data_IF_869370959914
#
_entry.id   IF_869370959914
#
_cell.length_a   1.000
_cell.length_b   1.000
_cell.length_c   1.000
_cell.angle_alpha   90.00
_cell.angle_beta   90.00
_cell.angle_gamma   90.00
#
_symmetry.space_group_name_H-M   'P 1'
#
loop_
_entity.id
_entity.type
_entity.pdbx_description
1 polymer ?
#
# COMPACT_ATOMS: atom_id res chain seq x y z
N UNK A 1 22.88 15.59 -38.09
CA UNK A 1 24.10 16.05 -37.42
C UNK A 1 23.86 15.21 -35.82
N UNK A 2 24.29 14.68 -35.29
CA UNK A 2 24.47 13.58 -34.17
C UNK A 2 24.14 14.63 -32.35
N UNK A 3 22.62 15.02 -32.12
CA UNK A 3 21.90 15.48 -30.98
C UNK A 3 22.61 14.52 -29.90
N UNK A 4 23.59 14.32 -29.28
CA UNK A 4 24.06 13.90 -28.46
C UNK A 4 22.88 14.25 -27.14
N UNK A 5 22.55 12.98 -26.42
CA UNK A 5 21.57 13.25 -25.26
C UNK A 5 22.72 14.40 -23.99
N UNK A 6 21.92 15.56 -24.26
CA UNK A 6 22.80 16.69 -23.29
C UNK A 6 22.60 16.37 -21.80
N UNK A 7 23.39 15.81 -21.05
CA UNK A 7 22.83 16.08 -19.91
C UNK A 7 23.44 16.89 -18.61
N UNK A 8 23.07 17.68 -17.93
CA UNK A 8 23.61 19.29 -17.39
C UNK A 8 24.86 18.07 -16.44
N UNK A 9 25.82 19.54 -16.28
CA UNK A 9 27.19 19.22 -16.09
C UNK A 9 27.44 18.64 -14.72
N UNK A 10 26.38 19.28 -13.54
CA UNK A 10 26.16 18.95 -12.41
C UNK A 10 25.57 17.55 -11.78
N UNK A 11 24.54 16.66 -13.10
CA UNK A 11 23.90 15.51 -13.07
C UNK A 11 25.00 14.14 -13.05
N UNK A 12 25.91 13.98 -11.94
CA UNK A 12 26.73 12.37 -11.58
C UNK A 12 25.78 11.36 -12.13
N UNK A 13 25.25 11.01 -12.05
CA UNK A 13 24.14 9.80 -12.22
C UNK A 13 23.53 10.02 -13.24
N UNK A 14 23.64 8.74 -14.03
CA UNK A 14 23.00 8.97 -15.44
C UNK A 14 21.98 7.68 -15.99
N UNK A 15 22.39 6.43 -15.47
CA UNK A 15 22.33 5.08 -15.47
C UNK A 15 21.91 4.55 -14.22
N UNK A 16 20.17 4.38 -14.00
CA UNK A 16 19.75 3.30 -12.72
C UNK A 16 19.82 2.09 -13.31
N UNK A 17 20.69 1.37 -12.28
CA UNK A 17 20.12 -0.36 -11.97
C UNK A 17 19.24 -0.91 -11.46
N UNK A 18 18.54 -1.72 -11.96
CA UNK A 18 16.91 -1.68 -11.37
C UNK A 18 17.60 -3.80 -11.04
N UNK A 19 17.13 -4.12 -9.95
CA UNK A 19 17.01 -5.49 -9.99
C UNK A 19 15.59 -5.91 -10.01
N UNK A 20 15.48 -7.12 -11.28
CA UNK A 20 13.80 -7.72 -11.64
C UNK A 20 13.39 -6.46 -12.80
N UNK A 21 12.58 -7.27 -13.66
CA UNK A 21 12.27 -6.21 -14.70
C UNK A 21 11.09 -6.94 -14.94
N UNK A 22 9.84 -6.99 -13.66
CA UNK A 22 8.47 -6.54 -13.35
C UNK A 22 8.03 -5.65 -14.16
N UNK A 23 7.04 -5.14 -13.57
CA UNK A 23 6.22 -3.94 -13.45
C UNK A 23 6.36 -2.97 -13.06
N UNK A 24 6.93 -3.21 -11.88
CA UNK A 24 7.37 -2.01 -10.91
C UNK A 24 8.66 -1.76 -11.26
N UNK A 25 9.70 -2.36 -12.16
CA UNK A 25 11.07 -1.57 -12.51
C UNK A 25 10.30 -1.01 -13.64
N UNK A 26 9.45 -1.86 -14.71
CA UNK A 26 8.79 -0.70 -15.77
C UNK A 26 8.55 0.79 -15.32
N UNK A 27 7.33 0.59 -14.30
CA UNK A 27 6.86 2.25 -13.59
C UNK A 27 8.16 3.00 -13.18
N UNK A 28 8.92 2.37 -12.63
CA UNK A 28 10.08 2.93 -11.86
C UNK A 28 10.79 3.80 -13.01
N UNK A 29 11.10 2.90 -14.30
CA UNK A 29 11.78 3.81 -15.73
C UNK A 29 11.24 4.25 -16.34
N UNK A 30 9.71 4.49 -16.27
CA UNK A 30 8.93 5.20 -16.98
C UNK A 30 8.95 6.72 -15.89
N UNK A 31 9.06 6.64 -14.54
CA UNK A 31 8.57 7.64 -13.56
C UNK A 31 10.91 8.77 -14.07
N UNK A 32 11.52 7.82 -14.30
CA UNK A 32 13.34 8.30 -14.33
C UNK A 32 13.50 8.85 -15.72
N UNK A 33 12.35 8.51 -17.21
CA UNK A 33 12.68 8.76 -18.33
C UNK A 33 12.74 10.78 -18.00
N UNK A 34 11.20 10.99 -17.87
CA UNK A 34 11.09 12.31 -17.54
C UNK A 34 12.08 13.77 -16.50
N UNK A 35 12.78 12.84 -16.06
CA UNK A 35 13.86 13.12 -14.89
C UNK A 35 14.96 13.31 -15.31
N UNK A 36 15.40 12.65 -16.41
CA UNK A 36 16.66 12.41 -17.72
C UNK A 36 17.54 11.60 -17.05
N UNK A 37 17.35 10.08 -16.96
CA UNK A 37 17.58 9.10 -16.05
C UNK A 37 16.90 7.67 -17.44
N UNK A 38 18.54 7.20 -17.44
CA UNK A 38 18.22 5.81 -17.96
C UNK A 38 18.25 5.12 -17.38
N UNK A 39 17.54 3.84 -17.58
CA UNK A 39 17.09 2.26 -16.60
C UNK A 39 18.36 1.32 -17.43
N UNK A 40 18.66 0.48 -16.59
CA UNK A 40 19.11 -0.66 -16.97
C UNK A 40 18.44 -1.94 -16.17
N UNK A 41 18.05 -3.01 -16.32
CA UNK A 41 17.75 -4.19 -15.75
C UNK A 41 18.24 -5.66 -15.68
N UNK A 42 18.48 -5.89 -14.29
CA UNK A 42 18.98 -7.69 -13.94
C UNK A 42 17.82 -8.28 -14.05
N UNK A 43 17.38 -9.09 -15.06
CA UNK A 43 16.45 -10.06 -15.30
C UNK A 43 16.13 -10.99 -16.26
N UNK A 44 15.98 -12.23 -15.31
CA UNK A 44 16.34 -13.77 -16.10
C UNK A 44 15.18 -14.20 -17.91
N UNK A 45 13.65 -13.41 -17.11
CA UNK A 45 12.78 -13.63 -17.57
C UNK A 45 12.99 -12.84 -19.21
N UNK A 46 12.93 -13.73 -20.40
CA UNK A 46 13.27 -12.91 -21.69
C UNK A 46 12.20 -12.22 -21.93
N UNK A 47 10.76 -12.31 -21.85
CA UNK A 47 9.84 -11.50 -21.98
C UNK A 47 9.28 -10.87 -20.81
N UNK A 48 10.18 -9.85 -19.83
CA UNK A 48 10.14 -9.35 -18.67
C UNK A 48 9.34 -7.73 -19.35
N UNK A 49 8.45 -6.96 -18.92
CA UNK A 49 7.89 -5.80 -19.02
C UNK A 49 8.84 -4.68 -19.21
N UNK A 50 10.03 -4.59 -18.69
CA UNK A 50 11.09 -3.47 -18.22
C UNK A 50 12.24 -3.50 -19.72
N UNK A 51 11.74 -4.55 -20.48
CA UNK A 51 12.89 -4.72 -21.58
C UNK A 51 11.82 -3.76 -23.08
N UNK A 52 11.09 -3.31 -22.59
CA UNK A 52 10.57 -2.10 -23.59
C UNK A 52 11.45 -0.78 -22.95
N UNK A 53 11.64 -0.70 -22.24
CA UNK A 53 12.14 0.73 -21.13
C UNK A 53 13.69 0.70 -21.17
N UNK A 54 14.34 -0.35 -21.38
CA UNK A 54 15.93 -0.30 -20.85
C UNK A 54 16.48 -1.46 -21.15
N UNK A 55 18.04 -1.23 -21.22
CA UNK A 55 18.93 -2.84 -21.34
C UNK A 55 18.66 -3.66 -20.57
N UNK A 56 17.90 -4.94 -20.80
CA UNK A 56 17.98 -6.23 -19.70
C UNK A 56 19.40 -6.93 -19.85
N UNK A 57 20.40 -7.24 -18.40
CA UNK A 57 21.32 -8.54 -18.40
C UNK A 57 20.54 -9.21 -17.74
N UNK A 58 21.28 -10.90 -17.88
CA UNK A 58 20.82 -11.75 -17.03
C UNK A 58 21.43 -12.08 -15.96
N UNK A 59 21.31 -12.97 -14.95
CA UNK A 59 21.99 -12.89 -13.85
C UNK A 59 23.47 -13.02 -13.82
N UNK A 60 23.83 -14.28 -15.13
CA UNK A 60 25.20 -14.21 -15.35
C UNK A 60 26.14 -12.84 -15.89
N UNK A 61 25.44 -11.93 -16.21
CA UNK A 61 25.97 -11.20 -16.85
C UNK A 61 26.26 -9.77 -15.36
N UNK A 62 26.25 -9.91 -14.53
CA UNK A 62 26.25 -9.18 -13.68
C UNK A 62 26.93 -8.00 -13.40
N UNK A 63 28.10 -8.57 -13.78
CA UNK A 63 29.78 -7.80 -14.33
C UNK A 63 29.30 -6.17 -15.03
N UNK A 64 28.77 -6.90 -16.57
CA UNK A 64 28.18 -5.59 -16.92
C UNK A 64 27.16 -4.97 -16.67
N UNK A 65 26.21 -5.27 -15.94
CA UNK A 65 25.18 -4.78 -15.39
C UNK A 65 25.80 -3.77 -14.45
N UNK A 66 26.50 -4.23 -13.72
CA UNK A 66 27.28 -3.09 -12.51
C UNK A 66 28.43 -1.55 -13.55
N UNK A 67 28.63 -2.58 -14.47
CA UNK A 67 29.24 -1.18 -15.18
C UNK A 67 28.59 -0.63 -15.83
N UNK A 68 27.80 -0.77 -16.37
CA UNK A 68 26.88 0.08 -16.87
C UNK A 68 25.58 1.24 -16.30
N UNK A 69 25.50 0.68 -14.89
CA UNK A 69 24.54 1.74 -14.18
C UNK A 69 25.13 2.06 -12.79
N UNK A 70 25.17 3.62 -12.89
CA UNK A 70 25.62 4.47 -11.71
C UNK A 70 25.34 4.05 -10.24
N UNK A 71 23.79 3.74 -10.17
CA UNK A 71 23.47 3.80 -8.63
C UNK A 71 22.37 2.50 -9.05
N UNK A 72 22.08 1.64 -8.02
CA UNK A 72 20.90 0.52 -7.81
C UNK A 72 19.66 0.65 -6.93
N UNK A 73 18.72 0.20 -7.52
CA UNK A 73 17.65 -0.23 -6.87
C UNK A 73 17.29 -1.60 -7.09
N UNK A 74 16.06 -2.04 -6.55
CA UNK A 74 15.10 -3.53 -6.80
C UNK A 74 13.71 -2.77 -7.22
N UNK A 75 13.23 -3.99 -7.80
CA UNK A 75 11.75 -3.78 -7.70
C UNK A 75 10.83 -5.02 -7.03
N UNK A 76 11.57 -6.15 -6.29
CA UNK A 76 10.80 -7.08 -5.67
C UNK A 76 12.12 -7.28 -4.73
N UNK A 77 11.25 -7.91 -3.74
CA UNK A 77 11.82 -8.23 -1.82
C UNK A 77 12.44 -9.44 -2.17
N UNK A 78 12.63 -10.46 -2.64
CA UNK A 78 13.37 -12.06 -2.72
C UNK A 78 13.73 -11.78 -3.81
N UNK A 79 14.35 -10.81 -4.27
CA UNK A 79 16.10 -10.83 -4.53
C UNK A 79 17.10 -11.23 -4.16
N UNK A 80 18.46 -12.17 -4.69
CA UNK A 80 19.60 -12.88 -3.81
C UNK A 80 20.35 -11.81 -3.14
N UNK A 81 19.91 -11.83 -1.82
CA UNK A 81 21.05 -11.47 -0.67
C UNK A 81 22.31 -11.00 -1.22
N UNK A 82 23.08 -11.73 -1.58
CA UNK A 82 24.32 -11.77 -2.31
C UNK A 82 24.34 -10.83 -3.16
N UNK A 83 23.56 -10.48 -3.96
CA UNK A 83 24.20 -9.71 -5.12
C UNK A 83 23.83 -8.61 -4.58
N UNK A 84 22.40 -8.39 -3.64
CA UNK A 84 22.38 -6.72 -3.16
C UNK A 84 23.16 -6.50 -2.10
N UNK A 85 24.42 -7.15 -1.43
CA UNK A 85 25.71 -7.03 -0.52
C UNK A 85 26.25 -6.33 -1.67
N UNK A 86 26.52 -7.09 -2.73
CA UNK A 86 27.84 -6.98 -3.47
C UNK A 86 27.75 -5.33 -4.08
N UNK A 87 26.20 -4.52 -4.39
CA UNK A 87 26.33 -3.76 -4.67
C UNK A 87 25.94 -3.09 -3.89
N UNK A 88 25.82 -3.31 -2.44
CA UNK A 88 25.63 -2.07 -1.43
C UNK A 88 27.31 -2.18 -0.97
N UNK A 89 28.11 -2.92 -1.08
CA UNK A 89 29.60 -2.92 -0.97
C UNK A 89 30.87 -1.97 -2.00
N UNK A 90 29.52 -1.30 -2.94
CA UNK A 90 30.45 -0.52 -4.59
C UNK A 90 30.71 0.80 -3.86
N UNK A 91 30.50 1.52 -3.20
CA UNK A 91 30.58 2.80 -2.61
C UNK A 91 32.13 2.75 -2.43
N UNK A 92 32.72 1.53 -1.13
CA UNK A 92 33.99 1.80 -0.79
C UNK A 92 35.03 1.07 -2.11
N UNK A 93 34.54 1.38 -3.42
CA UNK A 93 35.18 1.35 -4.07
C UNK A 93 35.65 2.74 -4.57
N UNK A 94 35.07 3.91 -4.43
CA UNK A 94 34.65 5.02 -4.82
C UNK A 94 33.83 4.86 -6.14
N UNK A 95 33.06 4.02 -6.91
CA UNK A 95 33.08 4.07 -8.55
C UNK A 95 31.65 4.25 -8.49
N UNK A 96 30.97 3.76 -7.75
CA UNK A 96 29.25 4.03 -7.66
C UNK A 96 28.86 4.00 -6.64
N UNK A 97 27.47 4.56 -6.66
CA UNK A 97 26.38 5.19 -5.26
C UNK A 97 26.09 4.45 -4.57
N UNK A 98 26.21 3.10 -5.22
CA UNK A 98 25.33 1.71 -4.66
C UNK A 98 24.48 1.70 -4.62
N UNK A 99 23.83 0.65 -3.38
CA UNK A 99 22.21 0.05 -3.69
C UNK A 99 21.50 0.95 -2.79
N UNK A 100 20.54 1.17 -3.08
CA UNK A 100 19.29 1.52 -2.53
C UNK A 100 17.65 0.63 -2.42
N UNK A 101 16.69 0.30 -1.48
CA UNK A 101 17.66 0.37 -0.28
C UNK A 101 18.94 -0.47 0.90
N UNK A 102 19.20 -0.36 1.99
CA UNK A 102 20.22 -0.70 2.32
C UNK A 102 19.75 -2.05 2.37
N UNK A 103 20.69 -2.98 2.24
CA UNK A 103 20.19 -4.95 2.47
C UNK A 103 19.77 -5.19 3.85
N UNK A 104 19.95 -4.40 4.93
CA UNK A 104 18.92 -4.68 5.90
C UNK A 104 17.85 -4.87 6.16
N UNK A 105 16.91 -3.66 5.20
CA UNK A 105 15.90 -3.86 4.78
C UNK A 105 14.81 -5.05 3.96
N UNK A 106 15.97 -5.49 3.17
CA UNK A 106 15.48 -6.86 2.31
C UNK A 106 15.38 -7.94 2.93
N UNK A 107 16.35 -8.37 4.29
CA UNK A 107 16.99 -8.99 5.31
C UNK A 107 15.56 -9.19 6.04
N UNK A 108 15.14 -8.43 6.71
CA UNK A 108 14.18 -8.20 7.41
C UNK A 108 12.88 -8.67 7.21
N UNK A 109 12.79 -7.83 5.38
CA UNK A 109 11.45 -7.49 4.82
C UNK A 109 11.08 -9.13 4.65
N UNK A 110 12.33 -10.05 4.08
CA UNK A 110 12.31 -11.47 3.83
C UNK A 110 11.74 -12.35 4.82
N UNK A 111 11.91 -12.21 5.85
CA UNK A 111 11.49 -12.82 7.00
C UNK A 111 10.22 -12.34 7.88
N UNK A 112 9.20 -13.18 8.32
CA UNK A 112 7.71 -12.45 9.75
C UNK A 112 8.32 -12.35 10.04
N UNK A 113 9.71 -13.29 11.00
CA UNK A 113 9.51 -12.96 12.37
C UNK A 113 10.68 -11.68 12.25
N UNK A 114 11.49 -11.18 11.99
CA UNK A 114 12.63 -10.53 11.97
C UNK A 114 11.72 -9.29 12.03
N UNK A 115 11.02 -9.45 10.84
CA UNK A 115 10.03 -7.80 10.83
C UNK A 115 8.82 -7.44 11.59
N UNK A 116 8.15 -8.73 12.29
CA UNK A 116 7.44 -8.69 13.59
C UNK A 116 8.19 -8.50 14.85
N UNK A 117 9.56 -8.84 14.94
CA UNK A 117 10.15 -8.82 16.41
C UNK A 117 10.65 -6.82 16.27
N UNK A 118 11.04 -6.41 14.95
CA UNK A 118 11.11 -5.42 14.75
C UNK A 118 10.29 -4.14 14.93
N UNK A 119 8.96 -4.49 14.59
CA UNK A 119 7.89 -3.64 14.86
C UNK A 119 7.79 -3.43 16.43
N UNK A 120 7.83 -4.53 16.79
CA UNK A 120 7.39 -5.04 18.43
C UNK A 120 9.06 -4.20 19.06
N UNK A 121 10.07 -4.18 18.51
CA UNK A 121 11.08 -3.39 19.28
C UNK A 121 11.40 -1.56 19.18
N UNK A 122 10.37 -1.54 18.28
CA UNK A 122 9.85 0.23 17.79
C UNK A 122 8.67 0.41 18.47
N UNK A 123 8.24 -0.29 19.22
CA UNK A 123 6.66 0.14 20.00
C UNK A 123 5.65 -0.14 18.64
N UNK A 124 5.52 -0.42 17.70
CA UNK A 124 4.50 -0.60 16.47
C UNK A 124 3.97 -1.85 16.88
N UNK A 125 2.70 -2.28 17.54
CA UNK A 125 2.06 -3.18 17.66
C UNK A 125 1.60 -4.15 16.69
N UNK A 126 1.75 -5.34 16.42
CA UNK A 126 1.41 -5.96 15.87
C UNK A 126 0.27 -7.37 15.91
N UNK A 127 -0.07 -8.29 15.55
CA UNK A 127 -0.78 -9.75 15.52
C UNK A 127 0.49 -10.35 16.75
N UNK A 128 -0.19 -10.67 17.78
CA UNK A 128 0.23 -11.73 18.53
C UNK A 128 1.07 -13.18 17.89
N UNK A 129 2.33 -13.33 18.00
CA UNK A 129 3.11 -14.36 17.13
C UNK A 129 3.76 -15.31 18.18
N UNK A 130 4.21 -16.50 17.30
CA UNK A 130 5.55 -17.28 17.85
C UNK A 130 5.97 -18.06 16.94
N UNK A 131 7.48 -18.00 17.12
CA UNK A 131 8.10 -18.93 16.39
C UNK A 131 7.78 -20.41 16.62
N UNK A 132 8.23 -21.24 15.71
CA UNK A 132 7.67 -22.30 15.66
C UNK A 132 8.95 -23.40 14.56
N UNK A 133 9.45 -24.07 15.59
CA UNK A 133 10.79 -25.07 14.86
C UNK A 133 9.86 -26.23 14.92
N UNK A 134 8.85 -27.20 15.93
CA UNK A 134 8.69 -28.61 16.01
C UNK A 134 7.06 -28.50 15.56
N UNK A 135 6.39 -29.70 15.75
CA UNK A 135 5.21 -29.49 15.97
C UNK A 135 4.40 -29.65 17.58
N UNK A 136 5.40 -29.34 18.52
CA UNK A 136 5.67 -29.44 19.99
C UNK A 136 5.33 -28.03 19.85
N UNK A 137 6.20 -27.11 19.61
CA UNK A 137 6.22 -25.61 19.15
C UNK A 137 5.14 -25.26 19.14
N UNK A 138 4.43 -25.41 17.75
CA UNK A 138 2.90 -25.63 17.43
C UNK A 138 1.86 -25.65 18.45
N UNK A 139 1.96 -27.07 19.09
CA UNK A 139 1.02 -27.01 20.15
C UNK A 139 0.94 -26.18 20.85
N UNK A 140 2.12 -25.85 21.66
CA UNK A 140 2.04 -24.56 22.32
C UNK A 140 1.82 -23.48 21.93
N UNK A 141 1.82 -23.23 20.42
CA UNK A 141 1.52 -21.61 19.97
C UNK A 141 0.13 -21.86 19.62
N UNK A 142 -0.42 -22.83 19.18
CA UNK A 142 -2.21 -23.18 19.71
C UNK A 142 -2.75 -22.71 21.06
N UNK A 143 -1.86 -23.11 22.42
CA UNK A 143 -2.52 -22.92 23.21
C UNK A 143 -2.02 -21.66 23.80
N UNK A 144 -1.17 -20.66 23.57
CA UNK A 144 -0.57 -19.65 24.15
C UNK A 144 -1.40 -18.16 23.14
N UNK A 145 -1.70 -18.40 22.12
CA UNK A 145 -2.27 -17.64 21.23
C UNK A 145 -3.88 -17.82 21.54
N UNK A 146 -4.68 -19.23 21.49
CA UNK A 146 -6.11 -19.15 21.46
C UNK A 146 -6.46 -19.81 19.78
N UNK A 147 -7.30 -20.69 19.51
CA UNK A 147 -7.81 -21.07 18.30
C UNK A 147 -8.74 -20.13 17.66
N UNK A 148 -8.84 -19.37 16.50
CA UNK A 148 -7.69 -20.07 15.35
C UNK A 148 -6.47 -19.40 15.50
N UNK A 149 -5.85 -20.07 14.77
CA UNK A 149 -4.34 -19.26 14.02
C UNK A 149 -4.19 -19.27 13.00
N UNK A 150 -3.16 -18.45 12.33
CA UNK A 150 -2.92 -18.94 10.95
C UNK A 150 -0.73 -19.22 11.11
N UNK A 151 -1.01 -20.29 10.73
CA UNK A 151 0.61 -20.66 10.81
C UNK A 151 1.05 -20.32 9.62
N UNK A 152 2.04 -20.08 9.44
CA UNK A 152 2.85 -19.12 7.48
C UNK A 152 4.33 -19.95 7.90
N UNK A 153 5.20 -19.73 6.64
CA UNK A 153 6.54 -19.89 6.92
C UNK A 153 6.94 -18.53 7.02
N UNK A 154 8.30 -18.39 7.44
CA UNK A 154 8.70 -17.22 8.20
C UNK A 154 8.83 -16.37 6.24
N UNK A 155 9.75 -17.15 6.09
CA UNK A 155 10.54 -16.71 4.36
C UNK A 155 9.65 -17.57 3.49
N UNK A 156 10.10 -16.52 2.25
CA UNK A 156 9.20 -17.30 1.22
C UNK A 156 7.64 -17.48 0.45
N UNK A 157 7.23 -17.19 1.51
CA UNK A 157 5.47 -17.24 1.26
C UNK A 157 5.09 -15.66 0.70
N UNK A 158 4.35 -16.03 -0.57
CA UNK A 158 3.83 -14.90 -1.04
C UNK A 158 2.09 -15.35 -1.65
N UNK A 159 1.30 -14.44 -1.80
CA UNK A 159 -0.46 -14.49 -2.26
C UNK A 159 -0.79 -15.23 -1.81
N UNK A 160 -0.52 -15.50 -0.35
CA UNK A 160 -1.85 -16.47 0.39
C UNK A 160 -1.53 -18.04 0.57
N UNK A 161 0.30 -18.36 -0.45
CA UNK A 161 1.02 -19.50 -0.47
C UNK A 161 2.00 -19.41 0.90
N UNK A 162 1.87 -21.15 1.49
CA UNK A 162 2.74 -21.50 2.64
C UNK A 162 2.11 -20.90 4.12
N UNK A 163 1.05 -21.26 3.53
CA UNK A 163 -0.09 -20.70 5.27
C UNK A 163 -1.00 -21.56 5.35
N UNK A 164 -1.48 -22.02 6.54
CA UNK A 164 -2.50 -22.71 7.04
C UNK A 164 -3.02 -22.51 8.05
N UNK A 165 -4.87 -21.97 8.30
CA UNK A 165 -5.50 -21.99 8.97
C UNK A 165 -5.69 -23.23 9.84
N UNK A 166 -5.62 -23.00 11.20
CA UNK A 166 -5.68 -24.05 12.41
C UNK A 166 -6.94 -23.50 13.53
N UNK A 167 -8.21 -24.29 13.35
CA UNK A 167 -9.53 -23.81 13.33
C UNK A 167 -9.38 -24.41 15.38
N UNK A 168 -8.66 -25.76 15.23
CA UNK A 168 -9.36 -27.02 16.26
C UNK A 168 -7.95 -27.42 16.61
N UNK A 169 -7.87 -28.09 17.43
CA UNK A 169 -6.27 -29.23 17.88
C UNK A 169 -6.45 -30.56 16.85
N UNK A 170 -7.26 -30.80 16.29
CA UNK A 170 -7.41 -32.25 14.95
C UNK A 170 -6.13 -31.46 13.81
N UNK A 171 -6.60 -30.35 13.82
CA UNK A 171 -5.69 -29.68 12.41
C UNK A 171 -4.40 -29.48 12.21
N UNK A 172 -4.23 -29.57 13.97
CA UNK A 172 -2.67 -29.14 14.17
C UNK A 172 -1.43 -29.76 13.07
N UNK A 173 -1.50 -31.43 13.23
CA UNK A 173 -0.86 -32.29 12.53
C UNK A 173 -0.66 -32.02 11.42
N UNK A 174 -2.26 -31.45 10.85
CA UNK A 174 -1.93 -31.38 9.54
C UNK A 174 -1.25 -30.18 8.51
N UNK A 175 -1.69 -29.16 9.61
CA UNK A 175 -0.65 -27.76 9.43
C UNK A 175 1.00 -28.34 9.68
N UNK A 176 1.08 -28.98 10.37
CA UNK A 176 2.76 -29.38 11.10
C UNK A 176 2.90 -29.68 9.25
N UNK A 177 2.42 -31.14 8.92
CA UNK A 177 3.08 -31.96 8.41
C UNK A 177 2.50 -31.33 6.53
N UNK A 178 2.24 -29.97 6.18
CA UNK A 178 1.77 -28.99 5.76
C UNK A 178 3.34 -28.08 5.49
N UNK A 179 4.06 -27.67 6.25
CA UNK A 179 4.52 -26.33 6.20
C UNK A 179 6.08 -26.83 6.98
N UNK A 180 5.64 -28.07 7.67
CA UNK A 180 7.49 -28.53 8.13
C UNK A 180 8.60 -28.31 7.66
N UNK A 181 8.92 -28.67 6.57
CA UNK A 181 10.08 -29.00 5.32
C UNK A 181 10.66 -27.43 5.00
N UNK A 182 10.00 -26.41 5.57
CA UNK A 182 10.71 -25.27 5.38
C UNK A 182 11.62 -24.71 6.55
N UNK A 183 11.30 -25.13 7.87
CA UNK A 183 12.07 -25.11 9.22
C UNK A 183 13.77 -26.28 8.75
N UNK A 184 13.86 -27.18 7.63
CA UNK A 184 14.76 -28.13 7.37
C UNK A 184 15.16 -27.44 6.12
N UNK A 185 15.03 -26.31 5.16
CA UNK A 185 15.29 -26.04 3.63
C UNK A 185 14.62 -26.98 2.34
N UNK A 186 13.53 -27.98 2.72
CA UNK A 186 13.54 -29.06 1.86
C UNK A 186 11.91 -28.65 1.26
N UNK A 187 11.33 -27.52 1.47
CA UNK A 187 10.32 -27.42 0.69
C UNK A 187 10.33 -26.16 -0.07
N UNK A 188 9.73 -26.50 -1.45
CA UNK A 188 9.75 -26.14 -2.62
C UNK A 188 9.29 -24.39 -2.89
N UNK A 189 8.84 -23.88 -1.08
CA UNK A 189 8.79 -22.64 -1.33
C UNK A 189 9.93 -21.56 -0.59
N UNK A 190 10.87 -22.60 -0.06
CA UNK A 190 11.87 -22.17 1.25
C UNK A 190 13.38 -22.76 1.02
N UNK A 191 14.05 -22.51 -0.01
CA UNK A 191 15.13 -23.21 0.30
C UNK A 191 16.54 -23.24 1.36
N UNK A 192 15.76 -22.23 1.76
CA UNK A 192 16.74 -21.46 2.62
C UNK A 192 16.07 -22.22 4.21
N UNK A 193 16.44 -22.85 5.38
CA UNK A 193 15.90 -23.29 6.62
C UNK A 193 15.67 -22.03 7.03
N UNK A 194 14.19 -21.77 7.40
CA UNK A 194 13.61 -21.10 8.47
C UNK A 194 12.62 -21.77 9.19
N UNK A 195 12.23 -21.13 10.35
CA UNK A 195 10.94 -21.26 11.72
C UNK A 195 9.98 -20.69 10.81
N UNK A 196 8.92 -21.30 11.17
CA UNK A 196 7.07 -21.88 10.76
C UNK A 196 6.96 -20.04 11.94
N UNK A 197 6.10 -19.03 11.75
CA UNK A 197 5.81 -18.40 12.33
C UNK A 197 4.14 -18.83 12.79
N UNK A 198 3.57 -18.64 13.62
CA UNK A 198 2.30 -19.11 14.71
C UNK A 198 1.70 -17.49 14.47
N UNK A 199 0.44 -16.92 13.98
CA UNK A 199 -0.16 -15.76 14.22
C UNK A 199 -1.48 -15.86 14.66
N UNK A 200 -1.78 -14.78 15.93
CA UNK A 200 -3.25 -15.20 16.27
C UNK A 200 -3.94 -14.49 15.59
N UNK A 201 -5.14 -15.57 15.13
CA UNK A 201 -6.24 -14.89 14.25
C UNK A 201 -6.99 -13.16 14.85
N UNK A 202 -6.92 -12.61 14.03
CA UNK A 202 -7.27 -10.85 14.36
C UNK A 202 -8.69 -10.77 13.65
N UNK A 203 -9.79 -10.47 14.40
CA UNK A 203 -10.60 -9.41 13.77
C UNK A 203 -10.28 -8.10 13.50
N UNK A 204 -10.12 -7.84 12.10
CA UNK A 204 -9.90 -6.47 11.66
C UNK A 204 -11.25 -6.07 11.45
N UNK A 205 -11.55 -4.82 11.24
CA UNK A 205 -12.84 -4.46 10.35
C UNK A 205 -12.05 -3.50 8.90
N UNK A 206 -10.70 -3.11 8.77
CA UNK A 206 -10.64 -2.58 7.33
C UNK A 206 -8.83 -3.07 7.75
N UNK A 207 -8.39 -3.03 5.95
CA UNK A 207 -7.42 -3.25 5.77
C UNK A 207 -6.90 -2.03 4.86
N UNK A 208 -5.87 -1.70 5.57
CA UNK A 208 -4.88 0.00 5.05
C UNK A 208 -3.61 -0.06 4.43
N UNK A 209 -3.10 0.54 3.59
CA UNK A 209 -1.85 0.71 3.84
C UNK A 209 -1.42 1.96 3.87
N UNK A 210 -0.17 2.69 4.44
CA UNK A 210 0.37 3.83 4.37
C UNK A 210 1.65 3.80 2.95
N UNK A 211 1.97 4.45 2.36
CA UNK A 211 2.76 4.82 1.61
C UNK A 211 4.05 6.05 2.07
N UNK A 212 5.31 5.59 2.18
CA UNK A 212 6.37 7.00 2.28
C UNK A 212 7.47 6.81 1.63
N UNK A 213 8.16 7.88 1.20
CA UNK A 213 9.31 7.77 0.79
C UNK A 213 10.53 8.33 1.95
N UNK A 214 11.52 8.44 2.02
CA UNK A 214 12.84 8.81 2.96
C UNK A 214 13.95 9.23 1.65
N UNK A 215 14.35 10.10 1.79
CA UNK A 215 15.37 10.95 0.73
C UNK A 215 16.83 10.52 2.00
N UNK A 216 17.51 9.99 1.28
CA UNK A 216 19.29 10.11 1.56
C UNK A 216 19.69 10.86 2.67
N UNK A 217 18.97 12.31 2.59
CA UNK A 217 19.03 13.20 3.71
C UNK A 217 18.27 13.21 5.00
N UNK A 218 17.58 11.96 5.13
CA UNK A 218 16.67 11.41 6.35
C UNK A 218 14.96 12.19 6.02
N UNK A 219 15.37 12.77 4.85
CA UNK A 219 13.65 13.19 5.06
C UNK A 219 12.56 12.40 4.68
N UNK A 220 11.43 12.67 5.44
CA UNK A 220 10.72 11.50 5.00
C UNK A 220 9.30 12.74 4.53
N UNK A 221 8.90 11.80 3.45
CA UNK A 221 7.49 12.20 2.99
C UNK A 221 6.43 10.89 3.09
N UNK A 222 5.29 11.33 3.38
CA UNK A 222 3.96 10.21 3.29
C UNK A 222 2.82 10.53 2.76
N UNK A 223 2.24 9.99 1.74
CA UNK A 223 1.09 9.81 1.14
C UNK A 223 -0.40 9.46 2.01
N UNK A 224 -1.43 9.59 1.92
CA UNK A 224 -2.29 9.67 2.39
C UNK A 224 -2.72 8.22 3.06
N UNK A 225 -3.36 7.78 3.98
CA UNK A 225 -3.94 6.71 4.52
C UNK A 225 -4.25 5.87 3.18
N UNK A 226 -4.52 4.71 2.63
CA UNK A 226 -5.56 4.44 1.69
C UNK A 226 -5.88 2.81 2.03
N UNK A 227 -7.10 2.92 1.70
CA UNK A 227 -8.18 1.33 2.13
C UNK A 227 -7.94 0.57 0.95
N UNK A 228 -7.36 -0.80 1.05
CA UNK A 228 -7.77 -1.93 0.55
C UNK A 228 -8.22 -2.81 0.78
N UNK A 229 -9.21 -3.53 -0.53
CA UNK A 229 -9.68 -4.59 -0.04
C UNK A 229 -8.93 -5.86 -1.34
N UNK A 230 -9.02 -7.36 -0.67
CA UNK A 230 -8.21 -8.02 -0.74
C UNK A 230 -9.77 -9.14 -1.72
N UNK A 231 -9.33 -10.04 -2.70
CA UNK A 231 -10.06 -11.04 -2.98
C UNK A 231 -9.45 -11.90 -2.86
N UNK A 232 -9.61 -13.10 -2.53
CA UNK A 232 -8.18 -14.43 -2.28
C UNK A 232 -7.03 -14.69 -1.66
N UNK A 233 -6.72 -13.26 -0.99
CA UNK A 233 -5.65 -12.72 -0.87
C UNK A 233 -5.07 -11.83 -2.14
N UNK A 234 -5.71 -11.67 -3.35
CA UNK A 234 -4.93 -10.85 -3.55
C UNK A 234 -5.81 -9.53 -3.71
N UNK A 235 -4.82 -8.06 -3.94
CA UNK A 235 -5.64 -6.71 -4.15
C UNK A 235 -6.20 -6.07 -5.15
N UNK A 236 -7.54 -6.28 -4.69
CA UNK A 236 -8.59 -5.69 -5.91
C UNK A 236 -8.73 -4.58 -6.18
N UNK A 237 -9.15 -3.72 -4.93
CA UNK A 237 -9.06 -2.62 -5.02
C UNK A 237 -8.10 -1.60 -3.76
N UNK A 238 -7.55 -0.37 -4.41
CA UNK A 238 -7.16 0.22 -3.09
C UNK A 238 -7.76 1.58 -3.31
N UNK A 239 -8.51 1.97 -2.59
CA UNK A 239 -9.16 3.65 -2.81
C UNK A 239 -8.30 4.67 -1.46
N UNK A 240 -8.09 5.66 -2.20
CA UNK A 240 -7.24 6.86 -1.51
C UNK A 240 -8.28 8.35 -1.88
N UNK A 241 -8.13 8.98 -0.48
CA UNK A 241 -7.77 8.69 0.45
C UNK A 241 -8.88 7.64 1.55
N UNK A 242 -7.87 6.56 2.27
CA UNK A 242 -9.10 6.15 3.10
C UNK A 242 -10.14 6.86 3.81
N UNK A 243 -11.49 6.83 2.99
CA UNK A 243 -12.60 7.42 3.73
C UNK A 243 -12.61 7.16 5.50
N UNK A 244 -12.67 8.61 6.06
CA UNK A 244 -12.78 8.52 8.11
C UNK A 244 -11.71 7.53 8.44
N UNK A 245 -10.37 7.51 8.48
CA UNK A 245 -9.08 7.22 8.83
C UNK A 245 -8.60 8.53 9.49
N UNK A 246 -8.82 9.93 9.57
CA UNK A 246 -7.74 10.73 9.59
C UNK A 246 -7.32 10.61 11.24
N UNK A 247 -8.21 10.59 12.18
CA UNK A 247 -7.66 10.22 13.75
C UNK A 247 -6.62 9.02 13.41
N UNK A 248 -6.30 7.93 12.83
CA UNK A 248 -5.23 6.63 12.46
C UNK A 248 -4.38 7.58 11.67
N UNK A 249 -4.13 8.48 11.08
CA UNK A 249 -3.20 8.95 10.03
C UNK A 249 -1.90 9.18 11.03
N UNK A 250 -2.05 9.80 11.97
CA UNK A 250 -0.72 10.27 12.96
C UNK A 250 -0.03 8.82 13.22
N UNK A 251 -0.80 7.92 13.54
CA UNK A 251 -0.61 6.38 14.36
C UNK A 251 0.39 5.91 13.00
N UNK A 252 -0.37 5.85 11.61
CA UNK A 252 0.58 5.26 10.59
C UNK A 252 2.08 5.91 10.61
N UNK A 253 1.62 7.34 10.29
CA UNK A 253 3.27 8.50 9.68
C UNK A 253 3.82 7.96 10.56
N UNK A 254 3.65 8.14 12.34
CA UNK A 254 4.85 7.59 13.37
C UNK A 254 4.98 6.19 12.81
N UNK A 255 4.23 5.36 12.88
CA UNK A 255 4.98 4.30 12.73
C UNK A 255 6.30 3.62 11.42
N UNK A 256 5.37 3.92 10.35
CA UNK A 256 6.51 4.21 8.83
C UNK A 256 7.70 5.19 9.41
N UNK A 257 7.68 6.07 9.58
CA UNK A 257 9.01 6.82 10.00
C UNK A 257 9.77 6.41 11.02
N UNK A 258 9.11 5.78 12.16
CA UNK A 258 10.17 4.85 13.06
C UNK A 258 11.07 4.14 12.13
N UNK A 259 10.17 3.28 11.39
CA UNK A 259 10.81 2.07 10.71
C UNK A 259 11.38 2.38 9.68
N UNK A 260 11.49 3.28 8.58
CA UNK A 260 12.56 4.03 7.84
C UNK A 260 13.74 4.99 8.58
N UNK A 261 13.52 5.23 9.72
CA UNK A 261 14.62 5.80 10.39
C UNK A 261 15.77 4.80 11.10
N UNK A 262 14.79 3.51 11.66
CA UNK A 262 15.75 2.59 11.90
C UNK A 262 16.34 1.83 11.32
N UNK A 263 15.73 1.57 9.93
CA UNK A 263 16.74 0.68 8.52
C UNK A 263 17.70 1.67 7.89
N UNK A 264 17.76 2.64 8.37
CA UNK A 264 18.82 3.77 7.40
C UNK A 264 17.65 4.19 6.06
N UNK A 265 16.46 3.98 5.56
CA UNK A 265 16.00 3.27 4.58
C UNK A 265 16.02 4.77 3.47
N UNK A 266 16.53 4.16 1.94
CA UNK A 266 16.53 5.31 1.00
C UNK A 266 15.75 4.45 0.04
N UNK A 267 14.28 5.37 -0.62
CA UNK A 267 13.34 5.27 -1.42
C UNK A 267 12.22 4.80 -0.86
N UNK A 268 11.23 4.13 -1.55
CA UNK A 268 9.70 4.06 -1.23
C UNK A 268 9.89 3.26 -0.49
N UNK A 269 8.85 2.91 0.86
CA UNK A 269 8.24 1.84 1.31
C UNK A 269 6.69 2.21 1.42
N UNK A 270 6.16 1.07 1.49
CA UNK A 270 4.80 0.56 2.15
C UNK A 270 4.77 -0.12 3.07
N UNK A 271 3.74 0.57 4.54
CA UNK A 271 3.66 -0.39 5.48
C UNK A 271 1.96 -1.03 5.78
N UNK A 272 1.43 -1.86 5.55
CA UNK A 272 0.18 -2.75 5.76
C UNK A 272 -0.30 -2.88 6.92
N UNK A 273 -1.39 -2.45 7.06
CA UNK A 273 -2.08 -2.32 8.48
C UNK A 273 -3.12 -2.65 8.57
N UNK A 274 -3.94 -3.58 9.33
CA UNK A 274 -5.41 -3.57 10.57
C UNK A 274 -6.01 -2.95 10.88
N UNK A 275 -7.23 -2.27 10.64
CA UNK A 275 -8.07 -1.53 11.82
C UNK A 275 -8.51 -2.24 12.42
N UNK A 276 -8.37 -2.49 13.73
CA UNK A 276 -8.64 -3.39 15.13
C UNK A 276 -9.20 -2.38 15.94
N UNK A 277 -9.67 -2.68 17.12
CA UNK A 277 -10.69 -2.23 18.52
C UNK A 277 -9.34 -1.94 19.87
N UNK A 278 -9.22 -0.98 20.23
CA UNK A 278 -9.08 -1.39 21.40
C UNK A 278 -9.27 -1.62 22.49
N UNK A 279 -9.17 -1.38 24.08
CA UNK A 279 -9.84 -2.01 25.12
C UNK A 279 -10.87 -1.13 25.39
N UNK A 280 -11.45 0.25 24.67
CA UNK A 280 -11.87 0.96 24.98
C UNK A 280 -13.56 1.19 23.76
N UNK A 281 -12.70 0.66 22.56
CA UNK A 281 -14.07 0.44 21.30
C UNK A 281 -13.68 1.23 20.20
N UNK A 282 -12.35 2.09 20.54
CA UNK A 282 -11.53 3.22 19.67
C UNK A 282 -10.92 2.27 18.42
N UNK A 283 -10.74 3.19 17.14
CA UNK A 283 -9.73 2.17 16.30
C UNK A 283 -8.33 2.36 16.62
N UNK A 284 -7.41 1.33 16.54
CA UNK A 284 -5.95 1.30 16.34
C UNK A 284 -5.07 0.34 15.22
N UNK A 285 -3.91 1.25 14.91
CA UNK A 285 -3.59 0.07 14.01
C UNK A 285 -2.49 -1.26 14.66
N UNK A 286 -2.92 -2.09 14.01
CA UNK A 286 -2.00 -3.38 13.93
C UNK A 286 -1.01 -3.38 12.56
N UNK A 287 0.58 -3.38 12.83
CA UNK A 287 1.08 -3.49 11.43
C UNK A 287 1.27 -5.14 10.96
N UNK A 288 0.97 -5.38 9.93
CA UNK A 288 0.72 -6.63 8.78
C UNK A 288 2.11 -6.88 8.43
N UNK A 289 2.76 -6.09 7.33
CA UNK A 289 4.45 -6.15 6.96
C UNK A 289 4.83 -5.07 6.14
N UNK A 290 5.52 -4.74 5.71
CA UNK A 290 6.32 -3.96 5.23
C UNK A 290 6.79 -4.83 3.31
N UNK A 291 6.53 -3.48 2.45
CA UNK A 291 6.99 -3.65 1.17
C UNK A 291 8.35 -2.72 1.19
N UNK A 292 9.70 -3.25 1.50
CA UNK A 292 10.93 -2.34 1.13
C UNK A 292 10.88 -1.66 -0.50
N UNK A 293 10.23 -1.19 -1.09
CA UNK A 293 10.06 -0.77 -2.55
C UNK A 293 8.51 -0.18 -2.30
N UNK A 294 8.48 0.41 -3.84
CA UNK A 294 7.04 0.73 -4.48
C UNK A 294 6.56 -0.54 -4.44
N UNK A 295 4.68 0.04 -3.97
CA UNK A 295 3.64 -1.16 -3.85
C UNK A 295 2.72 -1.44 -4.55
N UNK A 296 1.47 -2.15 -4.79
CA UNK A 296 0.42 -1.91 -5.46
C UNK A 296 -0.57 -1.03 -5.01
N UNK A 297 -0.92 -0.91 -3.72
CA UNK A 297 -1.86 0.04 -3.21
C UNK A 297 -1.07 1.48 -3.42
N UNK A 298 0.00 1.57 -3.45
CA UNK A 298 0.01 2.71 -4.19
C UNK A 298 0.50 3.47 -5.36
N UNK A 299 -0.27 2.27 -6.12
CA UNK A 299 -0.82 3.02 -7.79
C UNK A 299 -1.60 3.86 -7.97
N UNK A 300 -2.30 3.99 -7.34
CA UNK A 300 -3.28 5.52 -7.42
C UNK A 300 -2.62 6.67 -7.35
N UNK A 301 -1.23 6.71 -7.05
CA UNK A 301 -0.01 7.99 -6.96
C UNK A 301 0.10 8.52 -8.10
N UNK A 302 0.30 7.73 -8.96
CA UNK A 302 0.41 8.33 -10.92
C UNK A 302 -0.49 9.20 -11.47
N UNK A 303 -1.86 9.11 -10.97
CA UNK A 303 -2.70 9.68 -11.43
C UNK A 303 -3.05 10.66 -10.21
N UNK A 304 -3.12 10.54 -8.76
CA UNK A 304 -3.98 11.15 -7.46
C UNK A 304 -3.12 12.27 -6.84
N UNK A 305 -2.12 12.18 -6.62
CA UNK A 305 -0.88 12.65 -5.91
C UNK A 305 -0.22 13.71 -6.95
N UNK A 306 0.22 14.73 -6.29
CA UNK A 306 1.48 15.32 -6.82
C UNK A 306 2.47 14.71 -7.31
N UNK A 307 3.21 14.01 -6.68
CA UNK A 307 4.41 13.21 -7.37
C UNK A 307 3.94 11.55 -6.63
N UNK A 308 4.34 11.13 -8.10
CA UNK A 308 3.84 9.73 -7.48
C UNK A 308 5.12 8.47 -7.06
N UNK A 309 4.39 7.41 -6.44
CA UNK A 309 5.37 6.96 -5.42
C UNK A 309 7.00 6.29 -6.51
N UNK A 310 6.70 6.31 -7.83
CA UNK A 310 7.94 5.90 -8.59
C UNK A 310 8.99 6.98 -8.83
N UNK A 311 8.25 8.09 -9.01
CA UNK A 311 9.24 9.40 -9.24
C UNK A 311 9.35 9.67 -7.81
N UNK A 312 9.14 9.88 -6.50
CA UNK A 312 9.47 9.93 -5.29
C UNK A 312 10.66 8.91 -4.77
N UNK A 313 10.62 7.44 -5.27
CA UNK A 313 11.66 6.46 -5.10
C UNK A 313 12.59 7.11 -6.09
N UNK A 314 12.52 7.39 -7.40
CA UNK A 314 13.36 7.69 -8.15
C UNK A 314 14.17 8.48 -7.66
N UNK A 315 13.93 9.82 -7.23
CA UNK A 315 14.57 11.01 -6.88
C UNK A 315 15.00 11.03 -5.45
N UNK A 316 14.36 9.86 -4.43
CA UNK A 316 15.12 9.32 -3.47
C UNK A 316 16.79 8.52 -4.01
N UNK A 317 16.46 7.60 -4.42
CA UNK A 317 17.69 6.88 -4.84
C UNK A 317 19.02 7.66 -5.71
N UNK A 318 18.65 8.58 -6.93
CA UNK A 318 19.13 9.43 -7.48
C UNK A 318 19.59 10.75 -6.35
N UNK A 319 19.17 10.86 -5.10
CA UNK A 319 19.37 12.14 -4.11
C UNK A 319 18.99 13.61 -4.76
N UNK A 320 17.99 13.54 -5.20
CA UNK A 320 16.82 14.70 -5.53
C UNK A 320 15.96 14.75 -4.13
N UNK A 321 15.41 16.17 -4.08
CA UNK A 321 14.41 16.56 -3.08
C UNK A 321 13.07 15.49 -3.47
N UNK A 322 12.69 15.25 -2.85
CA UNK A 322 11.12 14.73 -2.37
C UNK A 322 10.15 15.71 -3.40
N UNK A 323 9.38 14.93 -4.05
CA UNK A 323 8.02 15.18 -4.82
C UNK A 323 7.19 15.90 -3.62
N UNK A 324 6.15 16.68 -3.84
CA UNK A 324 5.02 16.69 -3.09
C UNK A 324 4.21 15.68 -2.72
N UNK A 325 3.67 14.82 -2.20
CA UNK A 325 2.74 13.56 -1.66
C UNK A 325 1.47 14.01 -1.39
N UNK A 326 0.62 14.86 -1.02
CA UNK A 326 -0.32 15.56 -1.25
C UNK A 326 -1.11 15.08 -1.87
N UNK A 327 -2.40 14.62 -2.14
CA UNK A 327 -3.30 13.72 -2.94
C UNK A 327 -4.19 15.10 -3.17
N UNK A 328 -4.49 15.35 -5.26
CA UNK A 328 -5.09 15.69 -5.99
C UNK A 328 -6.62 15.61 -6.14
N UNK A 329 -6.56 14.26 -5.99
CA UNK A 329 -8.25 14.16 -6.60
C UNK A 329 -8.04 12.49 -5.61
N UNK A 330 -9.24 12.75 -5.14
CA UNK A 330 -9.80 11.23 -4.74
C UNK A 330 -9.70 10.03 -5.73
N UNK A 331 -9.34 8.86 -5.29
CA UNK A 331 -8.47 8.02 -6.57
C UNK A 331 -8.92 6.45 -6.28
N UNK A 332 -9.43 5.76 -7.03
CA UNK A 332 -9.60 4.44 -7.08
C UNK A 332 -8.69 3.47 -8.23
N UNK A 333 -8.28 2.71 -7.64
CA UNK A 333 -7.62 1.50 -8.29
C UNK A 333 -7.65 0.49 -8.39
N UNK A 334 -8.05 -0.35 -9.12
CA UNK A 334 -8.33 -1.55 -9.67
C UNK A 334 -7.06 -2.48 -10.02
N UNK A 335 -6.93 -3.88 -9.63
CA UNK A 335 -5.92 -4.55 -10.55
C UNK A 335 -6.83 -5.57 -11.26
N UNK A 336 -5.96 -5.25 -13.18
CA UNK A 336 -6.92 -6.25 -13.77
C UNK A 336 -6.00 -7.90 -14.15
N UNK A 337 -6.49 -8.61 -13.80
CA UNK A 337 -6.06 -10.30 -13.35
C UNK A 337 -6.53 -11.22 -14.47
N UNK A 338 -5.74 -12.17 -14.55
CA UNK A 338 -5.83 -13.41 -16.26
C UNK A 338 -5.85 -12.55 -17.27
N UNK A 339 -7.05 -11.57 -17.65
CA UNK A 339 -7.48 -11.59 -18.97
C UNK A 339 -8.11 -10.02 -19.16
N UNK A 340 -7.32 -9.05 -20.62
CA UNK A 340 -7.53 -8.15 -20.59
C UNK A 340 -8.95 -7.62 -20.93
N UNK A 341 -9.93 -6.16 -20.22
CA UNK A 341 -11.18 -5.45 -20.81
C UNK A 341 -10.72 -5.12 -21.90
N UNK A 342 -12.03 -5.09 -22.39
CA UNK A 342 -12.32 -3.81 -23.77
C UNK A 342 -11.82 -2.56 -23.38
N UNK A 343 -10.15 -1.52 -23.59
CA UNK A 343 -9.50 -1.01 -23.68
C UNK A 343 -10.30 0.12 -23.97
N UNK A 344 -10.98 0.46 -24.92
CA UNK A 344 -12.32 1.45 -25.90
C UNK A 344 -13.28 1.22 -24.10
N UNK A 345 -13.69 0.44 -24.38
CA UNK A 345 -14.92 0.25 -23.36
C UNK A 345 -14.49 1.46 -22.01
N UNK A 346 -13.13 0.93 -21.42
CA UNK A 346 -12.71 1.10 -20.07
C UNK A 346 -12.30 2.71 -20.34
N UNK A 347 -11.77 3.20 -21.56
CA UNK A 347 -11.50 4.26 -21.97
C UNK A 347 -12.69 5.39 -22.36
N UNK A 348 -13.48 5.26 -22.52
CA UNK A 348 -14.78 5.67 -22.79
C UNK A 348 -15.67 5.98 -21.24
N UNK A 349 -14.90 5.37 -20.01
CA UNK A 349 -15.31 6.12 -18.59
C UNK A 349 -14.22 7.32 -18.43
N UNK A 350 -15.36 8.71 -18.11
CA UNK A 350 -14.61 9.82 -17.94
C UNK A 350 -13.91 9.69 -16.63
N UNK A 351 -12.48 10.16 -17.01
CA UNK A 351 -11.73 9.46 -15.36
C UNK A 351 -11.02 8.01 -15.12
N UNK A 352 -11.03 7.52 -16.21
CA UNK A 352 -10.21 5.88 -16.34
C UNK A 352 -9.04 6.01 -16.95
N UNK A 353 -8.04 5.31 -16.31
CA UNK A 353 -6.76 5.64 -16.78
C UNK A 353 -6.50 4.42 -16.66
N UNK A 354 -5.63 3.91 -17.89
CA UNK A 354 -5.62 2.47 -17.75
C UNK A 354 -3.68 2.13 -18.06
N UNK A 355 -3.16 1.32 -17.62
CA UNK A 355 -1.66 0.79 -17.15
C UNK A 355 -1.74 -0.39 -17.32
N UNK A 356 -1.06 -0.74 -18.72
CA UNK A 356 -1.16 -1.71 -19.43
C UNK A 356 0.52 -1.95 -18.55
N UNK A 357 0.65 -3.84 -18.48
CA UNK A 357 1.91 -4.21 -17.87
C UNK A 357 2.67 -4.82 -18.88
N UNK A 358 1.87 -4.80 -20.23
CA UNK A 358 2.49 -5.71 -21.26
C UNK A 358 2.57 -7.46 -21.51
N UNK A 359 1.82 -7.69 -20.27
CA UNK A 359 2.07 -9.34 -19.81
C UNK A 359 1.26 -9.96 -21.07
N UNK A 360 1.44 -11.32 -21.46
CA UNK A 360 0.76 -12.01 -21.65
C UNK A 360 -0.67 -12.81 -20.20
N UNK A 361 -1.60 -13.05 -20.86
CA UNK A 361 -3.08 -13.72 -20.25
C UNK A 361 -2.54 -14.84 -19.76
N UNK A 362 -2.78 -14.92 -18.20
CA UNK A 362 -2.77 -16.33 -17.53
C UNK A 362 -3.69 -15.63 -16.01
N UNK A 363 -4.30 -16.68 -15.84
CA UNK A 363 -4.46 -16.80 -14.40
C UNK A 363 -4.11 -17.11 -13.33
N UNK A 364 -4.80 -15.48 -12.44
CA UNK A 364 -3.92 -14.84 -11.49
C UNK A 364 -3.02 -14.23 -11.97
N UNK A 365 -2.76 -14.13 -12.89
CA UNK A 365 -1.39 -13.03 -12.83
C UNK A 365 -2.34 -11.39 -13.16
N UNK A 366 -1.36 -10.55 -12.43
CA UNK A 366 -1.59 -9.07 -12.72
C UNK A 366 -0.96 -8.67 -13.64
N UNK A 367 -1.65 -8.19 -14.75
CA UNK A 367 -1.33 -7.69 -16.00
C UNK A 367 -1.66 -6.59 -16.72
N UNK A 368 -2.71 -5.75 -15.75
CA UNK A 368 -2.87 -4.28 -15.83
C UNK A 368 -3.20 -3.66 -14.68
N UNK A 369 -3.14 -1.76 -14.51
CA UNK A 369 -4.17 -1.75 -13.55
C UNK A 369 -4.74 -0.42 -14.05
N UNK A 370 -6.09 0.08 -13.11
CA UNK A 370 -7.05 0.84 -14.13
C UNK A 370 -7.00 1.87 -12.48
N UNK A 371 -6.68 3.07 -12.86
CA UNK A 371 -6.85 4.33 -11.65
C UNK A 371 -8.39 4.85 -12.40
N UNK A 372 -9.75 5.10 -11.31
CA UNK A 372 -10.23 6.00 -11.80
C UNK A 372 -10.08 7.36 -11.22
N UNK A 373 -9.80 8.55 -11.85
CA UNK A 373 -9.94 9.53 -10.93
C UNK A 373 -10.75 10.82 -11.65
N UNK A 374 -12.26 10.62 -11.37
CA UNK A 374 -12.75 11.90 -12.30
C UNK A 374 -13.24 13.16 -11.49
N UNK A 375 -13.29 14.11 -11.96
CA UNK A 375 -13.25 15.66 -11.48
C UNK A 375 -14.17 15.83 -10.11
N UNK A 376 -15.23 15.03 -11.11
CA UNK A 376 -15.62 15.28 -9.19
C UNK A 376 -15.91 14.12 -8.68
N UNK A 377 -15.69 14.37 -7.48
CA UNK A 377 -15.93 12.55 -6.72
C UNK A 377 -17.31 12.84 -6.72
N UNK A 378 -18.53 13.19 -6.52
CA UNK A 378 -19.82 12.54 -7.28
C UNK A 378 -19.78 11.56 -7.77
N UNK A 379 -18.93 11.33 -8.96
CA UNK A 379 -18.85 11.01 -10.43
C UNK A 379 -17.95 9.28 -10.00
N UNK A 380 -17.33 8.84 -8.72
CA UNK A 380 -16.00 8.20 -8.44
C UNK A 380 -16.99 6.59 -8.23
N UNK A 381 -18.16 6.94 -7.74
CA UNK A 381 -18.91 5.12 -7.18
C UNK A 381 -19.87 5.27 -8.69
N UNK A 382 -20.44 5.95 -9.34
CA UNK A 382 -20.84 5.74 -10.84
C UNK A 382 -19.60 5.47 -11.35
N UNK A 383 -18.76 5.15 -12.17
CA UNK A 383 -17.77 5.50 -12.46
C UNK A 383 -17.32 3.68 -12.42
N UNK A 384 -16.71 3.79 -11.38
CA UNK A 384 -16.87 2.48 -10.59
C UNK A 384 -17.36 1.16 -10.39
N UNK A 385 -19.10 1.50 -10.70
CA UNK A 385 -20.12 1.07 -11.15
C UNK A 385 -19.66 0.50 -12.59
N UNK A 386 -19.63 1.37 -13.76
CA UNK A 386 -19.55 0.98 -14.83
C UNK A 386 -18.16 0.43 -15.20
N UNK A 387 -17.19 0.83 -14.36
CA UNK A 387 -16.04 0.58 -14.82
C UNK A 387 -15.93 -1.54 -14.43
N UNK A 388 -16.11 -1.84 -13.00
CA UNK A 388 -16.77 -3.36 -12.65
C UNK A 388 -17.27 -3.94 -13.70
N UNK A 389 -18.22 -3.42 -14.51
CA UNK A 389 -19.21 -3.93 -15.57
C UNK A 389 -18.39 -4.43 -16.72
N UNK A 390 -17.16 -3.62 -16.82
CA UNK A 390 -16.59 -3.75 -18.03
C UNK A 390 -15.20 -4.67 -18.09
N UNK A 391 -15.26 -5.39 -16.24
CA UNK A 391 -13.56 -6.07 -16.15
C UNK A 391 -14.35 -7.42 -16.18
N UNK A 392 -13.38 -8.26 -17.12
CA UNK A 392 -13.67 -9.74 -17.27
C UNK A 392 -13.42 -10.60 -15.90
N UNK A 393 -12.70 -10.27 -15.15
CA UNK A 393 -12.24 -10.78 -13.67
C UNK A 393 -13.06 -9.34 -12.72
N UNK A 394 -13.80 -9.71 -12.07
CA UNK A 394 -14.01 -8.32 -11.06
C UNK A 394 -13.68 -8.65 -10.15
N UNK A 395 -12.70 -9.63 -9.66
CA UNK A 395 -12.26 -9.68 -8.31
C UNK A 395 -12.96 -9.50 -6.83
N UNK A 396 -14.31 -10.30 -7.54
CA UNK A 396 -15.23 -9.96 -5.77
C UNK A 396 -15.71 -8.44 -6.03
N UNK A 397 -15.92 -7.73 -6.63
CA UNK A 397 -16.39 -6.04 -6.74
C UNK A 397 -17.63 -6.27 -7.41
N UNK A 398 -18.14 -6.89 -7.36
CA UNK A 398 -19.61 -6.79 -7.62
C UNK A 398 -20.81 -6.63 -7.21
N UNK A 399 -21.55 -5.67 -6.80
CA UNK A 399 -22.16 -5.34 -6.16
C UNK A 399 -23.62 -6.72 -6.18
N UNK A 400 -23.41 -7.27 -4.76
CA UNK A 400 -24.16 -8.59 -4.20
C UNK A 400 -25.62 -7.95 -3.88
N UNK A 401 -26.71 -8.46 -4.40
CA UNK A 401 -27.95 -7.81 -4.58
C UNK A 401 -27.58 -8.07 -2.61
N UNK A 402 -28.71 -6.72 -2.11
CA UNK A 402 -28.74 -7.09 -0.80
C UNK A 402 -29.99 -7.66 -0.82
N UNK A 403 -30.27 -8.23 0.62
CA UNK A 403 -31.62 -8.83 0.33
C UNK A 403 -32.97 -8.09 1.51
N UNK A 404 -32.44 -6.48 0.79
CA UNK A 404 -33.87 -5.69 1.25
C UNK A 404 -34.30 -5.26 -0.65
N UNK A 405 -33.33 -5.54 -1.51
CA UNK A 405 -34.30 -5.40 -2.74
C UNK A 405 -34.97 -6.36 -3.38
N UNK A 406 -35.11 -7.02 -2.54
CA UNK A 406 -36.03 -8.56 -3.03
C UNK A 406 -37.46 -8.43 -2.58
N UNK A 407 -37.84 -7.42 -1.96
CA UNK A 407 -39.19 -7.14 -1.33
C UNK A 407 -39.98 -6.82 -2.34
N UNK A 408 -41.12 -7.24 -3.48
CA UNK A 408 -41.65 -6.77 -4.10
C UNK A 408 -42.47 -5.20 -3.56
N UNK A 409 -42.13 -4.02 -4.33
CA UNK A 409 -43.20 -2.56 -3.80
C UNK A 409 -44.75 -2.95 -4.30
N UNK A 410 -45.27 -2.98 -3.04
CA UNK A 410 -46.63 -3.05 -2.49
C UNK A 410 -46.96 -2.21 -2.97
N UNK A 411 -48.17 -1.42 -4.34
CA UNK A 411 -48.29 -0.31 -4.36
C UNK A 411 -49.55 0.20 -3.89
N UNK A 412 -49.67 0.36 -2.36
CA UNK A 412 -50.32 1.24 -1.62
C UNK A 412 -51.00 2.54 -2.53
N UNK A 413 -51.89 2.37 -3.22
CA UNK A 413 -52.08 3.66 -3.69
C UNK A 413 -53.77 4.42 -2.55
N UNK A 414 -53.39 5.44 -2.16
CA UNK A 414 -53.68 6.44 -1.14
C UNK A 414 -54.65 7.10 -1.52
N UNK A 415 -55.98 6.75 -2.11
CA UNK A 415 -56.32 7.90 -2.94
C UNK A 415 -56.84 9.19 -2.15
N UNK A 416 -55.95 10.40 -2.86
CA UNK A 416 -56.23 12.04 -2.10
C UNK A 416 -58.00 12.27 -2.89
N UNK A 417 -58.79 12.45 -1.91
CA UNK A 417 -60.16 13.16 -2.38
C UNK A 417 -59.87 14.34 -1.84
N UNK A 418 -59.92 15.64 -2.53
CA UNK A 418 -60.41 16.56 -2.22
C UNK A 418 -61.95 17.07 -1.76
N UNK A 419 -61.88 18.26 -0.63
CA UNK A 419 -62.53 18.52 -0.53
C UNK A 419 -62.52 20.05 0.12
N UNK A 420 -62.75 21.32 -0.92
CA UNK A 420 -63.19 22.52 -0.92
C UNK A 420 -63.36 23.23 0.96
N UNK A 421 -62.65 24.47 0.55
CA UNK A 421 -62.87 26.29 1.47
C UNK A 421 -63.04 26.10 2.91
N UNK A 422 -62.88 26.97 3.47
CA UNK A 422 -63.47 27.98 3.89
C UNK A 422 -62.06 29.01 3.75
N UNK A 423 -62.53 30.29 4.09
CA UNK A 423 -61.68 31.69 4.46
C UNK A 423 -62.71 31.99 5.31
N UNK A 424 -61.47 32.69 6.50
CA UNK A 424 -61.87 33.70 7.16
C UNK A 424 -60.24 34.48 7.78
N UNK A 425 -60.18 35.65 7.54
CA UNK A 425 -59.36 36.85 8.12
C UNK A 425 -59.46 36.93 9.62
N UNK A 426 -57.86 37.66 9.71
CA UNK A 426 -57.57 39.02 10.69
C UNK A 426 -56.09 38.98 11.11
N UNK A 427 -55.88 40.18 10.75
CA UNK A 427 -54.44 40.87 10.88
C UNK A 427 -54.80 42.08 12.02
N UNK A 428 -54.32 41.87 13.37
CA UNK A 428 -53.42 42.98 14.48
C UNK A 428 -52.49 42.80 14.81
N UNK A 429 -51.84 43.82 15.06
CA UNK A 429 -50.38 44.23 15.32
C UNK A 429 -49.82 44.13 16.46
N UNK A 430 -48.36 44.06 16.74
CA UNK A 430 -47.93 43.67 17.61
C UNK A 430 -46.72 45.36 17.78
N UNK A 431 -46.71 46.34 18.21
CA UNK A 431 -45.10 46.92 18.32
C UNK A 431 -45.03 48.39 19.66
N UNK A 432 -44.06 48.53 20.34
CA UNK A 432 -43.82 49.70 20.98
C UNK A 432 -43.32 49.52 22.11
N UNK A 433 -42.11 49.17 22.64
CA UNK A 433 -40.95 49.64 22.69
C UNK A 433 -40.76 50.49 24.22
N UNK A 434 -39.59 50.08 24.98
CA UNK A 434 -38.77 50.85 25.63
C UNK A 434 -39.04 51.78 27.22
N UNK A 435 -38.69 51.29 28.20
CA UNK A 435 -37.39 52.34 29.05
C UNK A 435 -37.29 52.20 30.37
N UNK A 436 -36.73 52.38 30.98
CA UNK A 436 -35.38 53.37 31.16
C UNK A 436 -34.19 53.01 32.11
N UNK A 437 -33.58 54.42 32.61
CA UNK A 437 -32.37 53.76 33.40
C UNK A 437 -32.35 54.25 34.73
N UNK A 438 -31.54 54.18 35.84
CA UNK A 438 -30.70 54.62 36.84
C UNK A 438 -29.14 53.83 37.04
N UNK A 439 -28.37 54.76 37.07
CA UNK A 439 -27.02 54.47 37.92
C UNK A 439 -26.87 55.01 39.33
N UNK A 440 -25.87 54.30 40.08
CA UNK A 440 -25.11 54.48 41.20
C UNK A 440 -23.88 53.97 40.97
N UNK A 441 -22.79 54.76 41.57
CA UNK A 441 -21.14 53.40 41.55
C UNK A 441 -20.65 54.05 43.01
N UNK A 442 -20.02 53.39 43.73
CA UNK A 442 -18.96 53.50 44.49
C UNK A 442 -17.97 52.68 45.04
N UNK A 443 -16.60 53.19 44.48
CA UNK A 443 -15.31 52.21 44.93
C UNK A 443 -14.88 52.71 46.55
N UNK A 444 -14.14 52.15 47.33
CA UNK A 444 -13.22 52.54 47.91
C UNK A 444 -11.92 51.57 48.25
N UNK A 445 -10.51 51.85 48.18
CA UNK A 445 -9.80 50.75 47.95
C UNK A 445 -8.76 50.38 49.96
N UNK A 446 -7.99 49.57 49.64
CA UNK A 446 -6.30 49.75 49.84
C UNK A 446 -6.83 48.64 51.44
N UNK A 447 -5.27 48.22 51.08
CA UNK A 447 -4.49 48.13 52.47
C UNK A 447 -4.24 46.24 53.00
N UNK A 448 -3.75 46.17 53.84
CA UNK A 448 -2.17 46.13 53.20
C UNK A 448 -1.50 44.08 54.39
N UNK A 449 -0.25 44.23 53.50
CA UNK A 449 0.71 42.92 54.16
C UNK A 449 -0.23 41.40 53.95
N UNK A 450 1.07 40.49 53.58
CA UNK A 450 2.59 40.78 54.37
C UNK A 450 3.06 39.80 52.83
#
# INVERSE_FOLDING_TARGET
MTTANAYPVTQTIRTIGILGGGQLGMMLAEAAMPLGYQCVFLEDSADCPASLYGRVFHSDQLEDFIAAADVFTLEFENTPTATVEQLTDLPKSGSKQGMFPPLIALDIAQDRLKEKQMFNSLDISTVPFKAVNSEADLQQACHELGLPIVLKTSRGGYDGKGQFVIRQDSDIKAAWQNLKDAVTGKGSLTPTPAPLIAEGFINFSRELSIIAARAQNGQVRCYDLVENHHHNGILAKTQAPAVGTSHLFKQATDAITKIMNHLDYVGVMALELFVTKDARGHDTLLANEIAPRVHNSGHWSIEGAVTSQFENHIRAVVNLPLGDTDNVHPAIMLNVLGQYPDISAVLNIDGAHYHSYHKAERDDRKIAHITLMPNDVADLEPALAKLVATLPNKMGLEKKPSAIDSQPKAANSLIITDNDNILESIEVHIDDSQTTKVIDAKAKTEKVKK
#
